data_IF_283257628265
#
_entry.id   IF_283257628265
#
_cell.length_a   1.000
_cell.length_b   1.000
_cell.length_c   1.000
_cell.angle_alpha   90.00
_cell.angle_beta   90.00
_cell.angle_gamma   90.00
#
_symmetry.space_group_name_H-M   'P 1'
#
loop_
_entity.id
_entity.type
_entity.pdbx_description
1 polymer ?
#
# COMPACT_ATOMS: atom_id res chain seq x y z
N UNK A 1 -12.58 19.38 17.39
CA UNK A 1 -13.00 18.73 16.68
C UNK A 1 -12.09 17.72 16.17
N UNK A 2 -12.54 16.06 16.20
CA UNK A 2 -11.23 15.11 15.95
C UNK A 2 -11.74 14.76 14.93
N UNK A 3 -10.41 15.02 14.60
CA UNK A 3 -10.05 14.61 13.12
C UNK A 3 -9.84 13.33 12.25
N UNK A 4 -9.82 12.86 10.49
CA UNK A 4 -9.38 11.62 10.53
C UNK A 4 -10.12 10.81 11.04
N UNK A 5 -11.38 10.37 11.27
CA UNK A 5 -12.41 9.86 11.74
C UNK A 5 -12.80 9.43 10.44
N UNK A 6 -13.35 7.50 10.55
CA UNK A 6 -14.27 6.95 9.59
C UNK A 6 -15.04 7.96 9.45
N UNK A 7 -15.69 7.37 8.16
CA UNK A 7 -17.04 7.92 7.62
C UNK A 7 -18.29 7.37 8.21
N UNK A 8 -19.15 7.26 8.91
CA UNK A 8 -20.53 6.28 9.25
C UNK A 8 -20.66 5.62 7.54
N UNK A 9 -21.05 6.78 6.89
CA UNK A 9 -21.38 6.44 5.21
C UNK A 9 -20.82 6.82 4.24
N UNK A 10 -19.99 5.80 3.90
CA UNK A 10 -18.83 6.13 2.94
C UNK A 10 -19.01 4.93 1.77
N UNK A 11 -18.89 5.91 0.48
CA UNK A 11 -19.09 5.08 -0.84
C UNK A 11 -18.28 3.89 -0.97
N UNK A 12 -18.77 2.74 -1.99
CA UNK A 12 -18.35 1.60 -2.26
C UNK A 12 -17.37 1.77 -3.03
N UNK A 13 -17.04 3.34 -3.27
CA UNK A 13 -16.12 3.52 -4.31
C UNK A 13 -14.54 4.46 -3.26
N UNK A 14 -15.20 4.62 -2.30
CA UNK A 14 -13.49 5.46 -1.71
C UNK A 14 -13.06 4.76 -1.50
N UNK A 15 -11.55 5.30 -1.25
CA UNK A 15 -10.31 4.30 -0.64
C UNK A 15 -10.58 3.51 0.28
N UNK A 16 -10.75 4.18 1.43
CA UNK A 16 -11.23 3.23 2.64
C UNK A 16 -12.09 1.99 2.53
N UNK A 17 -13.30 2.28 1.67
CA UNK A 17 -13.89 0.69 1.55
C UNK A 17 -13.15 -0.02 0.53
N UNK A 18 -12.63 0.40 -0.55
CA UNK A 18 -12.01 -0.41 -1.54
C UNK A 18 -10.70 -0.98 -0.43
N UNK A 19 -9.94 -0.77 0.47
CA UNK A 19 -8.77 -1.21 0.67
C UNK A 19 -9.52 -2.05 2.43
N UNK A 20 -10.51 -1.95 2.69
CA UNK A 20 -11.06 -2.56 3.64
C UNK A 20 -11.75 -3.83 3.08
N UNK A 21 -12.71 -3.20 1.78
CA UNK A 21 -13.88 -4.65 1.21
C UNK A 21 -14.67 -4.22 1.53
N UNK A 22 -15.53 -3.57 2.38
CA UNK A 22 -17.08 -3.05 2.72
C UNK A 22 -16.80 -1.44 2.64
N UNK A 23 -18.09 -0.76 2.51
CA UNK A 23 -18.32 0.31 2.76
C UNK A 23 -19.01 0.55 4.30
N UNK A 24 -19.24 -0.92 5.09
CA UNK A 24 -20.01 -0.57 6.26
C UNK A 24 -18.92 0.33 7.06
N UNK A 25 -19.46 0.68 7.85
CA UNK A 25 -18.74 1.30 9.60
C UNK A 25 -17.77 0.83 10.41
N UNK A 26 -16.98 1.01 10.36
CA UNK A 26 -15.81 -0.26 11.47
C UNK A 26 -15.81 -1.65 10.83
N UNK A 27 -15.92 -1.63 9.57
CA UNK A 27 -15.71 -2.98 9.20
C UNK A 27 -14.28 -3.51 9.51
N UNK A 28 -14.20 -5.25 9.83
CA UNK A 28 -12.75 -5.34 9.86
C UNK A 28 -12.61 -5.43 8.68
N UNK A 29 -11.17 -5.37 8.33
CA UNK A 29 -10.30 -5.26 7.04
C UNK A 29 -9.94 -6.82 6.51
N UNK A 30 -10.33 -6.94 5.42
CA UNK A 30 -9.70 -8.50 5.33
C UNK A 30 -8.27 -8.75 5.38
N UNK A 31 -7.33 -7.81 4.86
CA UNK A 31 -6.16 -8.09 5.07
C UNK A 31 -5.52 -6.76 5.69
N UNK A 32 -4.95 -6.90 6.61
CA UNK A 32 -3.86 -5.59 6.71
C UNK A 32 -2.46 -5.23 6.19
N UNK A 33 -2.03 -4.40 6.14
CA UNK A 33 -0.31 -4.03 5.72
C UNK A 33 0.13 -2.83 6.49
N UNK A 34 1.49 -2.84 6.80
CA UNK A 34 2.31 -1.69 7.37
C UNK A 34 2.44 -0.48 5.77
N UNK A 35 2.11 0.87 5.95
CA UNK A 35 2.27 1.53 5.11
C UNK A 35 4.04 2.31 5.64
N UNK A 36 4.74 2.53 4.69
CA UNK A 36 5.57 3.31 4.88
C UNK A 36 5.66 4.56 4.25
N UNK A 37 4.53 5.17 3.42
CA UNK A 37 4.70 5.89 2.15
C UNK A 37 4.70 7.35 3.02
N UNK A 38 5.16 7.83 1.96
CA UNK A 38 6.00 9.30 2.26
C UNK A 38 5.47 10.27 0.86
N UNK A 39 5.27 11.54 1.52
CA UNK A 39 5.14 12.30 0.34
C UNK A 39 6.43 12.94 -0.70
N UNK A 40 6.41 13.40 -1.78
CA UNK A 40 7.32 13.30 -2.37
C UNK A 40 7.09 14.80 -3.53
N UNK A 41 7.86 15.57 -3.87
CA UNK A 41 7.94 16.37 -5.16
C UNK A 41 8.38 18.14 -4.96
N UNK A 42 8.19 18.42 -6.24
CA UNK A 42 8.66 19.92 -5.88
C UNK A 42 7.68 20.80 -6.48
N UNK A 43 7.75 22.59 -6.10
CA UNK A 43 6.90 23.43 -6.73
C UNK A 43 5.68 23.02 -7.68
N UNK A 44 7.20 23.07 -8.94
CA UNK A 44 6.48 23.16 -10.44
C UNK A 44 7.21 21.77 -11.10
N UNK A 45 7.23 20.82 -10.12
CA UNK A 45 7.23 19.46 -10.99
C UNK A 45 6.41 18.42 -10.28
N UNK A 46 6.56 16.80 -10.82
CA UNK A 46 6.01 15.84 -10.06
C UNK A 46 6.03 16.17 -8.31
N UNK A 47 4.60 15.99 -8.07
CA UNK A 47 4.31 15.90 -6.75
C UNK A 47 3.30 14.72 -6.47
N UNK A 48 3.35 13.95 -5.42
CA UNK A 48 2.44 13.10 -5.33
C UNK A 48 2.65 11.72 -3.72
N UNK A 49 2.51 10.97 -4.14
CA UNK A 49 3.19 10.09 -3.04
C UNK A 49 3.77 9.19 -3.71
N UNK A 50 4.57 8.37 -2.48
CA UNK A 50 5.41 7.41 -2.66
C UNK A 50 5.07 6.38 -2.05
N UNK A 51 4.18 5.15 -2.47
CA UNK A 51 3.60 4.56 -1.65
C UNK A 51 4.79 3.24 -1.70
N UNK A 52 4.57 3.06 -0.80
CA UNK A 52 5.61 1.41 0.12
C UNK A 52 4.80 1.12 1.10
N UNK A 53 4.47 -0.37 1.17
CA UNK A 53 3.82 -0.97 1.89
C UNK A 53 4.38 -2.70 2.57
N UNK A 54 4.55 -3.10 3.43
CA UNK A 54 4.54 -4.52 3.81
C UNK A 54 3.94 -5.25 4.10
N UNK A 55 3.97 -6.88 3.71
CA UNK A 55 2.74 -7.29 4.23
C UNK A 55 3.64 -8.78 4.05
N UNK A 56 3.34 -9.94 5.40
CA UNK A 56 3.40 -11.13 5.36
C UNK A 56 3.08 -12.05 3.72
N UNK A 57 2.42 -11.76 2.97
CA UNK A 57 2.44 -12.14 1.73
C UNK A 57 1.41 -11.32 0.85
N UNK A 58 1.95 -11.93 -0.47
CA UNK A 58 1.31 -10.87 -1.78
C UNK A 58 -0.06 -10.60 -1.95
N UNK A 59 -1.18 -12.07 -1.50
CA UNK A 59 -2.44 -11.89 -1.17
C UNK A 59 -3.30 -10.13 -1.02
N UNK A 60 -2.07 -9.72 0.12
CA UNK A 60 -2.40 -8.75 0.66
C UNK A 60 -2.57 -7.51 0.20
N UNK A 61 -1.83 -7.34 -1.09
CA UNK A 61 -1.49 -6.41 -2.16
C UNK A 61 -2.07 -6.55 -2.97
N UNK A 62 -2.08 -7.71 -3.56
CA UNK A 62 -3.63 -8.21 -4.72
C UNK A 62 -4.60 -7.95 -4.92
N UNK A 63 -5.03 -8.15 -3.55
CA UNK A 63 -6.74 -7.96 -3.35
C UNK A 63 -7.14 -6.85 -3.12
N UNK A 64 -5.86 -5.83 -2.51
CA UNK A 64 -6.18 -4.29 -2.58
C UNK A 64 -6.01 -3.35 -3.92
N UNK A 65 -5.25 -3.90 -4.60
CA UNK A 65 -4.73 -3.49 -6.09
C UNK A 65 -6.26 -3.43 -6.77
N UNK A 66 -6.48 -5.16 -7.33
CA UNK A 66 -7.27 -5.76 -8.07
C UNK A 66 -8.33 -4.68 -7.55
N UNK A 67 -8.86 -4.22 -6.28
CA UNK A 67 -10.30 -3.67 -6.05
C UNK A 67 -10.10 -2.20 -6.10
N UNK A 68 -8.58 -1.24 -6.21
CA UNK A 68 -7.90 -0.22 -6.69
C UNK A 68 -8.63 0.08 -8.22
N UNK A 69 -8.24 -0.82 -9.01
CA UNK A 69 -8.38 -0.50 -10.49
C UNK A 69 -9.11 -0.98 -11.13
N UNK A 70 -10.04 -1.96 -10.15
CA UNK A 70 -12.05 -2.50 -11.05
C UNK A 70 -11.76 -3.79 -11.15
N UNK A 71 -10.14 -4.86 -10.91
CA UNK A 71 -10.25 -5.69 -11.76
C UNK A 71 -11.39 -7.03 -10.60
N UNK A 72 -11.52 -6.50 -9.35
CA UNK A 72 -12.91 -6.67 -8.72
C UNK A 72 -13.84 -7.14 -9.42
N UNK A 73 -14.84 -8.46 -9.10
CA UNK A 73 -15.88 -8.67 -9.27
C UNK A 73 -16.68 -7.75 -9.37
N UNK A 74 -16.88 -6.77 -8.78
CA UNK A 74 -17.91 -5.59 -8.09
C UNK A 74 -17.72 -4.14 -9.23
N UNK A 75 -16.19 -4.34 -10.43
CA UNK A 75 -15.86 -3.50 -11.24
C UNK A 75 -15.94 -2.43 -10.93
N UNK A 76 -15.85 -1.88 -9.48
CA UNK A 76 -15.63 -0.28 -9.53
C UNK A 76 -14.04 -0.02 -9.30
N UNK A 77 -13.76 1.18 -9.74
CA UNK A 77 -13.01 1.92 -9.56
C UNK A 77 -12.63 2.45 -8.03
N UNK A 78 -11.35 2.68 -7.36
CA UNK A 78 -11.02 3.80 -6.63
C UNK A 78 -11.22 5.23 -6.70
N UNK A 79 -12.36 5.92 -5.97
CA UNK A 79 -12.43 6.99 -6.71
C UNK A 79 -10.83 8.29 -6.24
N UNK A 80 -10.13 7.39 -5.93
CA UNK A 80 -8.47 8.19 -5.32
C UNK A 80 -7.63 8.61 -6.73
N UNK A 81 -8.09 7.50 -7.32
CA UNK A 81 -7.05 6.97 -8.81
C UNK A 81 -7.87 7.76 -10.13
N UNK A 82 -8.52 8.59 -9.33
CA UNK A 82 -9.20 9.63 -10.29
C UNK A 82 -8.16 11.14 -10.32
N UNK A 83 -7.69 11.42 -9.20
CA UNK A 83 -6.82 11.97 -8.88
C UNK A 83 -4.91 12.44 -8.64
N UNK A 84 -4.64 10.37 -8.75
CA UNK A 84 -3.73 10.20 -8.73
C UNK A 84 -3.32 9.40 -9.83
N UNK A 85 -1.97 9.26 -10.50
CA UNK A 85 -1.92 7.83 -11.24
C UNK A 85 -0.65 7.28 -10.79
N UNK A 86 -0.69 6.19 -10.44
CA UNK A 86 0.31 5.41 -10.28
C UNK A 86 1.15 5.10 -11.74
N UNK A 87 2.89 5.61 -11.48
CA UNK A 87 3.76 5.92 -12.71
C UNK A 87 4.87 4.78 -12.55
N UNK A 88 4.71 3.65 -11.39
CA UNK A 88 5.91 2.91 -11.57
C UNK A 88 5.08 1.92 -10.04
N UNK A 89 5.34 0.50 -10.35
CA UNK A 89 5.19 -0.27 -9.40
C UNK A 89 6.22 -1.45 -9.44
N UNK A 90 6.43 -1.72 -8.68
CA UNK A 90 7.18 -3.33 -8.20
C UNK A 90 7.02 -3.90 -6.84
N UNK A 91 7.53 -5.28 -6.71
CA UNK A 91 7.39 -6.23 -5.97
C UNK A 91 8.62 -6.35 -5.11
N UNK A 92 8.79 -6.69 -3.99
CA UNK A 92 10.03 -6.95 -3.47
C UNK A 92 9.82 -7.88 -2.18
N UNK A 93 10.73 -8.65 -2.41
CA UNK A 93 11.20 -9.49 -1.14
C UNK A 93 11.98 -8.79 0.14
N UNK A 94 11.70 -8.97 1.05
CA UNK A 94 12.74 -8.47 2.26
C UNK A 94 12.86 -9.58 3.36
N UNK A 95 14.57 -9.95 2.93
CA UNK A 95 14.53 -11.44 3.70
C UNK A 95 14.41 -11.15 5.03
N UNK A 96 14.66 -12.24 5.97
CA UNK A 96 14.81 -11.60 7.31
C UNK A 96 16.61 -11.69 7.54
N UNK A 97 16.69 -10.93 8.21
CA UNK A 97 18.55 -11.00 8.75
C UNK A 97 19.45 -12.50 8.66
N UNK A 98 19.04 -13.08 9.18
CA UNK A 98 19.78 -14.51 8.97
C UNK A 98 19.77 -14.89 7.48
N UNK A 99 18.83 -14.86 7.01
CA UNK A 99 18.84 -15.17 5.83
C UNK A 99 19.34 -14.50 4.79
N UNK A 100 19.21 -12.67 4.69
CA UNK A 100 20.13 -12.02 4.02
C UNK A 100 21.61 -11.93 4.34
N UNK A 101 22.33 -12.44 5.35
CA UNK A 101 23.05 -12.64 5.56
C UNK A 101 23.96 -14.32 4.64
N UNK A 102 23.07 -15.14 4.37
CA UNK A 102 23.30 -16.37 4.01
C UNK A 102 23.52 -16.26 2.04
N UNK A 103 22.72 -15.02 1.69
CA UNK A 103 22.06 -15.03 0.39
C UNK A 103 23.21 -13.99 -0.12
N UNK A 104 24.29 -13.09 0.86
CA UNK A 104 25.55 -12.37 0.39
C UNK A 104 26.62 -12.51 0.46
N UNK A 105 26.63 -13.62 1.39
CA UNK A 105 27.87 -14.16 1.62
C UNK A 105 29.11 -13.87 2.83
N UNK A 106 28.18 -13.60 3.58
CA UNK A 106 29.05 -12.82 4.72
C UNK A 106 28.39 -11.94 5.03
N UNK A 107 28.14 -12.32 6.97
CA UNK A 107 27.36 -11.51 7.81
C UNK A 107 27.63 -9.42 7.74
N UNK A 108 26.14 -9.21 8.05
CA UNK A 108 25.80 -7.67 7.58
C UNK A 108 27.46 -6.55 8.02
N UNK A 109 28.11 -6.75 8.71
CA UNK A 109 29.52 -5.97 9.57
C UNK A 109 30.35 -6.18 8.11
N UNK A 110 30.59 -6.92 6.83
CA UNK A 110 30.90 -6.65 6.05
C UNK A 110 30.64 -5.69 5.19
N UNK A 111 29.46 -5.68 4.77
CA UNK A 111 28.81 -3.97 3.80
C UNK A 111 28.94 -2.91 4.43
N UNK A 112 28.84 -2.43 5.81
CA UNK A 112 29.13 -1.26 6.43
C UNK A 112 30.87 -0.73 6.40
N UNK A 113 31.79 -1.55 6.26
CA UNK A 113 33.48 -1.14 6.14
C UNK A 113 33.57 -1.17 4.86
N UNK A 114 33.42 -0.73 3.87
CA UNK A 114 33.97 -0.03 3.09
C UNK A 114 33.61 1.64 2.48
#
# INVERSE_FOLDING_TARGET
MKDSIELKNKPITSHVARMVGSADYDAPSKYKIVRQSQPYGTLSGDAGLLFIAYAADTKNFDFMLDRMTGDSEDRKNDDVMRFTKCVTGNYWYFPSVPEFDRLVGGGLWGFWRQ
#
